data_IF_868626458696
#
_entry.id   IF_868626458696
#
_cell.length_a   1.000
_cell.length_b   1.000
_cell.length_c   1.000
_cell.angle_alpha   90.00
_cell.angle_beta   90.00
_cell.angle_gamma   90.00
#
_symmetry.space_group_name_H-M   'P 1'
#
loop_
_entity.id
_entity.type
_entity.pdbx_description
1 polymer ?
#
# COMPACT_ATOMS: atom_id res chain seq x y z
N UNK A 1 -34.77 9.24 9.46
CA UNK A 1 -34.75 8.57 8.11
C UNK A 1 -34.24 9.21 7.41
N UNK A 2 -34.85 10.65 6.87
CA UNK A 2 -34.14 11.45 5.93
C UNK A 2 -32.04 11.67 6.24
N UNK A 3 -32.17 11.64 7.02
CA UNK A 3 -30.40 11.57 7.09
C UNK A 3 -29.73 10.43 6.56
N UNK A 4 -30.45 9.04 6.93
CA UNK A 4 -29.93 8.13 6.78
C UNK A 4 -29.59 7.53 5.10
N UNK A 5 -30.86 8.02 4.57
CA UNK A 5 -31.52 8.46 3.18
C UNK A 5 -30.20 9.13 2.53
N UNK A 6 -29.57 9.93 2.98
CA UNK A 6 -28.84 11.20 2.16
C UNK A 6 -27.62 10.46 2.50
N UNK A 7 -27.02 9.52 3.20
CA UNK A 7 -26.32 8.92 3.70
C UNK A 7 -25.28 8.22 2.37
N UNK A 8 -26.35 7.77 1.92
CA UNK A 8 -26.21 6.44 1.03
C UNK A 8 -26.54 7.00 -0.36
N UNK A 9 -27.42 7.90 -0.49
CA UNK A 9 -27.73 8.45 -2.06
C UNK A 9 -27.02 9.53 -2.39
N UNK A 10 -26.00 10.28 -1.52
CA UNK A 10 -24.97 10.69 -1.80
C UNK A 10 -23.98 10.04 -2.70
N UNK A 11 -22.88 9.01 -2.02
CA UNK A 11 -22.55 8.54 -2.50
C UNK A 11 -22.91 7.35 -3.87
N UNK A 12 -23.70 7.48 -4.07
CA UNK A 12 -24.20 6.38 -4.99
C UNK A 12 -24.60 7.36 -5.91
N UNK A 13 -25.27 8.36 -5.69
CA UNK A 13 -25.13 9.68 -7.00
C UNK A 13 -23.52 10.34 -7.47
N UNK A 14 -22.56 10.43 -6.59
CA UNK A 14 -21.43 10.53 -7.04
C UNK A 14 -20.69 9.10 -8.09
N UNK A 15 -21.00 8.32 -7.83
CA UNK A 15 -20.61 7.07 -8.58
C UNK A 15 -21.36 6.74 -10.00
N UNK A 16 -22.72 7.36 -10.19
CA UNK A 16 -23.72 7.24 -11.07
C UNK A 16 -23.33 8.38 -12.14
N UNK A 17 -23.13 9.88 -11.57
CA UNK A 17 -22.37 10.73 -12.14
C UNK A 17 -20.89 10.56 -13.15
N UNK A 18 -19.89 9.42 -12.10
CA UNK A 18 -18.80 9.57 -12.87
C UNK A 18 -18.86 8.16 -13.65
N UNK A 19 -19.45 7.38 -13.49
CA UNK A 19 -19.61 6.50 -14.63
C UNK A 19 -20.11 7.24 -15.96
N UNK A 20 -21.53 8.03 -15.61
CA UNK A 20 -22.00 8.85 -17.02
C UNK A 20 -20.71 9.66 -17.78
N UNK A 21 -20.34 10.19 -17.25
CA UNK A 21 -19.23 11.39 -17.98
C UNK A 21 -17.68 10.54 -17.93
N UNK A 22 -17.61 9.13 -17.66
CA UNK A 22 -16.50 8.17 -17.83
C UNK A 22 -16.98 7.56 -19.24
N UNK A 23 -18.39 6.94 -19.13
CA UNK A 23 -18.79 6.49 -20.47
C UNK A 23 -19.36 7.69 -21.71
N UNK A 24 -19.72 8.20 -21.41
CA UNK A 24 -19.87 9.91 -22.06
C UNK A 24 -18.58 10.46 -22.95
N UNK A 25 -17.23 10.03 -22.38
CA UNK A 25 -16.08 10.38 -23.10
C UNK A 25 -16.17 11.66 -22.51
N UNK A 26 -16.52 12.83 -21.32
CA UNK A 26 -15.86 13.92 -20.50
C UNK A 26 -14.70 14.12 -19.60
N UNK A 27 -14.70 12.26 -19.33
CA UNK A 27 -13.65 11.85 -18.52
C UNK A 27 -12.50 10.56 -19.39
N UNK A 28 -11.22 11.07 -19.72
CA UNK A 28 -10.47 10.14 -20.22
C UNK A 28 -10.27 8.92 -18.91
N UNK A 29 -10.66 7.87 -19.91
CA UNK A 29 -11.16 6.33 -19.21
C UNK A 29 -9.70 5.68 -18.66
N UNK A 30 -8.67 6.07 -19.19
CA UNK A 30 -7.21 5.78 -18.48
C UNK A 30 -7.01 6.03 -16.87
N UNK A 31 -7.43 7.64 -16.69
CA UNK A 31 -7.37 8.18 -15.45
C UNK A 31 -8.68 8.23 -14.82
N UNK A 32 -9.81 7.73 -15.39
CA UNK A 32 -11.14 7.87 -14.57
C UNK A 32 -11.58 6.89 -15.54
N UNK A 33 -11.87 5.12 -15.15
CA UNK A 33 -12.52 4.29 -15.75
C UNK A 33 -13.61 4.22 -14.89
N UNK A 34 -14.61 3.53 -15.95
CA UNK A 34 -16.11 3.67 -15.08
C UNK A 34 -15.91 2.96 -13.99
N UNK A 35 -17.12 3.35 -12.75
CA UNK A 35 -16.80 2.38 -11.67
C UNK A 35 -17.11 0.61 -12.09
N UNK A 36 -18.23 0.79 -12.84
CA UNK A 36 -18.55 -0.98 -13.37
C UNK A 36 -17.37 -1.66 -13.82
N UNK A 37 -15.91 -1.13 -14.48
CA UNK A 37 -15.36 -1.66 -14.97
C UNK A 37 -14.10 -2.35 -14.18
N UNK A 38 -14.24 -0.88 -12.87
CA UNK A 38 -13.05 -1.05 -12.18
C UNK A 38 -13.79 -2.61 -10.83
N UNK A 39 -15.30 -2.53 -10.98
CA UNK A 39 -15.77 -4.08 -9.90
C UNK A 39 -15.78 -4.94 -11.12
N UNK A 40 -15.38 -4.66 -12.19
CA UNK A 40 -15.42 -6.25 -13.53
C UNK A 40 -14.32 -6.74 -13.28
N UNK A 41 -13.27 -6.13 -13.19
CA UNK A 41 -12.26 -6.24 -12.67
C UNK A 41 -11.59 -6.89 -11.81
N UNK A 42 -11.70 -6.51 -10.70
CA UNK A 42 -11.95 -6.85 -9.12
C UNK A 42 -12.34 -8.35 -9.21
N UNK A 43 -13.75 -8.51 -10.07
CA UNK A 43 -14.80 -9.69 -9.87
C UNK A 43 -13.33 -10.37 -10.58
N UNK A 44 -12.83 -10.34 -11.46
CA UNK A 44 -11.86 -11.40 -12.64
C UNK A 44 -10.97 -11.72 -11.57
N UNK A 45 -10.30 -10.77 -10.59
CA UNK A 45 -8.45 -11.00 -10.27
C UNK A 45 -9.16 -11.87 -8.91
N UNK A 46 -10.33 -11.53 -8.52
CA UNK A 46 -10.55 -12.22 -7.15
C UNK A 46 -10.92 -13.83 -7.59
N UNK A 47 -11.59 -14.07 -8.50
CA UNK A 47 -12.03 -15.40 -9.86
C UNK A 47 -11.32 -16.13 -9.77
N UNK A 48 -10.39 -15.47 -10.78
CA UNK A 48 -8.85 -16.17 -11.23
C UNK A 48 -7.83 -16.15 -9.71
N UNK A 49 -7.74 -15.68 -8.81
CA UNK A 49 -7.01 -16.11 -7.53
C UNK A 49 -5.91 -15.32 -7.72
N UNK A 50 -5.80 -14.75 -8.77
CA UNK A 50 -4.64 -13.69 -9.04
C UNK A 50 -3.83 -12.58 -8.11
N UNK A 51 -5.62 -11.89 -7.73
CA UNK A 51 -5.37 -10.35 -6.82
C UNK A 51 -4.60 -11.31 -5.46
N UNK A 52 -5.36 -12.56 -4.85
CA UNK A 52 -4.21 -12.82 -3.80
C UNK A 52 -3.76 -13.46 -3.69
N UNK A 53 -2.71 -14.07 -5.12
CA UNK A 53 -1.64 -14.72 -5.57
C UNK A 53 -1.13 -14.04 -5.30
N UNK A 54 -0.90 -12.47 -6.14
CA UNK A 54 0.01 -11.50 -5.80
C UNK A 54 0.51 -10.86 -4.59
N UNK A 55 -1.27 -10.32 -3.93
CA UNK A 55 -0.81 -9.71 -2.35
C UNK A 55 -0.57 -10.58 -1.49
N UNK A 56 -0.39 -12.30 -1.33
CA UNK A 56 0.20 -12.92 -0.71
C UNK A 56 2.27 -12.70 -0.92
N UNK A 57 2.46 -13.21 -1.89
CA UNK A 57 3.68 -12.98 -2.57
C UNK A 57 3.86 -11.46 -2.09
N UNK A 58 3.68 -10.78 -2.24
CA UNK A 58 3.94 -9.20 -1.99
C UNK A 58 4.04 -8.82 -0.25
N UNK A 59 2.85 -9.53 0.35
CA UNK A 59 3.18 -9.42 1.73
C UNK A 59 4.20 -10.59 2.63
N UNK A 60 4.51 -11.67 1.98
CA UNK A 60 5.50 -12.39 2.64
C UNK A 60 6.51 -11.79 1.91
N UNK A 61 7.29 -11.02 0.81
CA UNK A 61 8.31 -10.08 0.76
C UNK A 61 8.83 -8.92 1.87
N UNK A 62 7.84 -8.51 2.32
CA UNK A 62 7.52 -7.68 3.54
C UNK A 62 8.14 -8.21 4.31
N UNK A 63 7.54 -9.70 5.27
CA UNK A 63 7.33 -10.07 6.34
C UNK A 63 8.79 -10.65 6.59
N UNK A 64 9.69 -11.60 5.60
CA UNK A 64 10.65 -12.29 5.33
C UNK A 64 11.93 -10.84 5.34
N UNK A 65 11.59 -10.13 4.49
CA UNK A 65 12.75 -9.05 4.34
C UNK A 65 12.68 -8.22 6.12
N UNK A 66 11.74 -8.21 6.57
CA UNK A 66 11.69 -7.53 8.08
C UNK A 66 12.03 -8.47 9.31
N UNK A 67 11.93 -9.52 9.19
CA UNK A 67 12.47 -10.69 9.68
C UNK A 67 14.10 -10.96 9.42
N UNK A 68 14.27 -11.07 8.10
CA UNK A 68 16.06 -11.23 8.05
C UNK A 68 16.61 -9.81 7.97
N UNK A 69 16.30 -8.93 8.23
CA UNK A 69 16.64 -7.48 8.60
C UNK A 69 16.70 -7.14 10.37
N UNK A 70 15.80 -7.58 10.73
CA UNK A 70 15.52 -7.49 12.10
C UNK A 70 16.06 -8.03 13.77
N UNK A 71 16.48 -9.46 13.06
CA UNK A 71 17.29 -10.10 14.06
C UNK A 71 18.45 -9.50 14.00
N UNK A 72 19.33 -9.38 12.62
CA UNK A 72 20.74 -8.99 13.09
C UNK A 72 20.50 -7.64 13.16
N UNK A 73 19.90 -6.73 12.98
CA UNK A 73 19.91 -5.26 13.43
C UNK A 73 19.66 -5.08 14.89
N UNK A 74 18.83 -6.05 15.68
CA UNK A 74 18.38 -6.04 16.72
C UNK A 74 19.71 -6.26 17.55
N UNK A 75 20.25 -7.21 17.13
CA UNK A 75 21.39 -7.97 17.69
C UNK A 75 22.70 -6.70 17.74
N UNK A 76 22.92 -5.91 16.42
CA UNK A 76 23.49 -5.27 16.08
C UNK A 76 23.81 -4.10 17.01
N UNK A 77 22.09 -4.00 16.91
CA UNK A 77 21.88 -2.41 18.06
C UNK A 77 22.12 -2.83 19.38
N UNK A 78 21.76 -3.98 20.26
CA UNK A 78 22.26 -4.04 21.21
C UNK A 78 23.96 -4.27 21.74
N UNK A 79 24.85 -4.84 20.95
CA UNK A 79 26.34 -4.98 21.03
C UNK A 79 26.55 -3.22 21.06
N UNK A 80 26.03 -2.60 20.28
CA UNK A 80 26.86 -0.90 20.51
C UNK A 80 26.21 -0.04 21.51
N UNK A 81 24.79 -0.83 22.19
CA UNK A 81 24.66 0.12 23.47
C UNK A 81 25.07 -0.82 24.66
N UNK A 82 25.32 -1.94 24.33
CA UNK A 82 26.12 -2.99 25.86
C UNK A 82 28.03 -2.20 25.42
N UNK A 83 28.70 -1.77 24.08
CA UNK A 83 30.01 -2.29 23.75
C UNK A 83 30.25 -0.40 23.58
N UNK A 84 30.94 0.38 24.00
CA UNK A 84 30.91 1.92 23.83
C UNK A 84 31.76 1.42 22.92
N UNK A 85 32.94 1.23 22.46
CA UNK A 85 33.46 1.33 21.49
C UNK A 85 32.75 0.95 19.64
N UNK A 86 32.19 -0.80 19.99
CA UNK A 86 31.22 -0.63 19.04
C UNK A 86 30.08 0.36 18.54
N UNK A 87 29.78 0.77 19.82
CA UNK A 87 28.26 2.15 19.43
C UNK A 87 29.05 3.04 18.88
N UNK A 88 30.44 3.82 18.74
CA UNK A 88 31.34 4.66 18.30
C UNK A 88 31.32 4.73 16.85
N UNK A 89 31.55 3.43 16.57
CA UNK A 89 32.46 2.89 15.46
C UNK A 89 31.51 3.00 14.17
N UNK A 90 29.87 2.53 14.87
CA UNK A 90 28.90 1.98 14.00
C UNK A 90 27.71 2.99 14.02
N UNK A 91 27.60 4.16 14.65
CA UNK A 91 26.97 4.78 14.65
C UNK A 91 27.17 6.21 13.74
N UNK A 92 27.76 6.06 13.05
CA UNK A 92 28.23 6.66 11.59
C UNK A 92 26.86 6.54 10.46
N UNK A 93 27.56 5.00 10.32
CA UNK A 93 26.83 4.06 9.53
C UNK A 93 25.32 4.05 9.22
N UNK A 94 24.81 4.00 10.86
CA UNK A 94 23.58 4.03 11.27
C UNK A 94 22.72 5.09 10.81
N UNK A 95 23.26 6.04 11.17
CA UNK A 95 22.64 7.44 11.22
C UNK A 95 22.47 7.64 9.40
N UNK A 96 23.74 7.35 8.57
CA UNK A 96 23.38 7.28 7.05
C UNK A 96 22.35 6.28 6.51
N UNK A 97 22.08 5.05 7.39
CA UNK A 97 20.62 4.30 6.60
C UNK A 97 19.44 4.94 7.27
N UNK A 98 19.71 6.16 8.06
CA UNK A 98 18.29 6.51 8.69
C UNK A 98 17.50 7.09 7.91
N UNK A 99 17.92 7.77 6.70
CA UNK A 99 16.77 8.49 5.71
C UNK A 99 17.25 7.68 4.46
N UNK A 100 15.89 7.08 4.74
CA UNK A 100 15.83 5.80 3.09
C UNK A 100 14.72 7.52 2.33
N UNK A 101 15.09 7.97 1.27
CA UNK A 101 14.41 8.82 0.59
C UNK A 101 13.12 7.79 0.20
N UNK A 102 12.03 8.50 0.06
CA UNK A 102 10.95 7.73 -0.22
C UNK A 102 10.34 7.72 -1.61
N UNK A 103 11.34 7.89 -2.39
CA UNK A 103 11.16 8.29 -3.68
C UNK A 103 11.16 7.20 -4.95
N UNK A 104 10.83 6.14 -4.58
CA UNK A 104 10.58 5.20 -5.71
C UNK A 104 8.89 4.87 -5.27
#
# INVERSE_FOLDING_TARGET
MAERALTVVGPLALLALWEALSRGGWLHPIFFPPPSAIVGTLVALVASGELLAHTVVSALRIVVGFVAAAVPAVALGMVMGLLRPVGLLLMPAAAALYPIPKIA
#
